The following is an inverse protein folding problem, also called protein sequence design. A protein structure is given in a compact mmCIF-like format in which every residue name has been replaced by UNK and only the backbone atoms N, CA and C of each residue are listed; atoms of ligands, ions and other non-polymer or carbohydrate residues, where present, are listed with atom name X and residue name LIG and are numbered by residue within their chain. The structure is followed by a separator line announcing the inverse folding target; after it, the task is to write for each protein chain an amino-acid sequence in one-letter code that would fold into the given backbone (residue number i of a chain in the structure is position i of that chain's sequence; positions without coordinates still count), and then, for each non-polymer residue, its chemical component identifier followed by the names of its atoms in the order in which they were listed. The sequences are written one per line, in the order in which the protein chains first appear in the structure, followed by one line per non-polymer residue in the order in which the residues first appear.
data_IF_247990313590
#
_entry.id   IF_247990313590
#
_cell.length_a   1.000
_cell.length_b   1.000
_cell.length_c   1.000
_cell.angle_alpha   90.00
_cell.angle_beta   90.00
_cell.angle_gamma   90.00
#
_symmetry.space_group_name_H-M   'P 1'
#
loop_
_entity.id
_entity.type
_entity.pdbx_description
1 polymer ?
#
# COMPACT_ATOMS: atom_id res chain seq x y z
N UNK A 1 -6.14 12.52 16.68
CA UNK A 1 -5.07 11.40 16.04
C UNK A 1 -5.57 10.40 14.82
N UNK A 2 -5.27 10.04 13.47
CA UNK A 2 -5.99 9.68 12.30
C UNK A 2 -6.05 8.14 12.40
N UNK A 3 -6.97 7.78 11.84
CA UNK A 3 -7.14 6.29 11.68
C UNK A 3 -6.08 5.62 11.21
N UNK A 4 -5.75 4.23 11.70
CA UNK A 4 -5.00 3.80 10.84
C UNK A 4 -5.65 2.88 9.47
N UNK A 5 -4.88 3.04 8.46
CA UNK A 5 -4.76 1.74 7.08
C UNK A 5 -4.30 1.50 6.19
N UNK A 6 -3.96 -0.09 6.34
CA UNK A 6 -3.21 -0.63 5.59
C UNK A 6 -3.50 -0.88 4.67
N UNK A 7 -2.97 -0.56 3.39
CA UNK A 7 -3.00 -1.35 1.81
C UNK A 7 -1.83 -2.13 1.26
N UNK A 8 -2.00 -3.22 0.92
CA UNK A 8 -0.91 -4.19 0.70
C UNK A 8 -1.25 -4.28 -1.32
N UNK A 9 -0.09 -3.76 -1.68
CA UNK A 9 -0.47 -3.87 -2.95
C UNK A 9 0.41 -5.06 -3.58
N UNK A 10 0.01 -5.65 -4.34
CA UNK A 10 0.58 -7.08 -5.00
C UNK A 10 0.48 -7.47 -6.85
N UNK A 11 1.63 -7.18 -7.34
CA UNK A 11 0.90 -7.55 -8.93
C UNK A 11 2.47 -7.50 -9.42
N UNK A 12 2.90 -7.81 -11.00
CA UNK A 12 3.78 -8.04 -11.18
C UNK A 12 4.55 -6.61 -11.68
N UNK A 13 5.77 -6.52 -11.95
CA UNK A 13 6.41 -5.31 -12.47
C UNK A 13 5.82 -5.02 -13.57
N UNK A 14 5.07 -3.41 -13.55
CA UNK A 14 4.52 -2.71 -14.79
C UNK A 14 3.01 -3.03 -14.69
N UNK A 15 2.30 -3.68 -13.32
CA UNK A 15 1.01 -3.57 -13.67
C UNK A 15 0.67 -2.59 -12.83
N UNK A 16 1.50 -1.39 -12.24
CA UNK A 16 0.43 -0.23 -11.78
C UNK A 16 0.47 0.19 -10.50
N UNK A 17 1.56 -0.43 -9.60
CA UNK A 17 1.42 -0.57 -8.27
C UNK A 17 1.69 1.18 -7.95
N UNK A 18 3.19 1.50 -8.71
CA UNK A 18 3.38 3.44 -8.56
C UNK A 18 1.83 4.11 -8.82
N UNK A 19 1.08 3.46 -10.08
CA UNK A 19 -0.05 4.58 -10.53
C UNK A 19 -0.85 4.42 -9.69
N UNK A 20 -1.37 3.42 -8.59
CA UNK A 20 -2.15 2.86 -7.67
C UNK A 20 -2.25 4.26 -6.71
N UNK A 21 -0.91 4.07 -6.21
CA UNK A 21 -0.15 4.72 -5.04
C UNK A 21 -0.19 6.21 -5.84
N UNK A 22 -0.06 6.67 -6.70
CA UNK A 22 0.29 8.02 -6.83
C UNK A 22 -1.63 8.43 -7.43
N UNK A 23 -2.42 7.62 -7.64
CA UNK A 23 -4.04 7.80 -7.90
C UNK A 23 -4.73 7.98 -6.22
N UNK A 24 -4.19 7.42 -5.25
CA UNK A 24 -4.63 7.10 -4.31
C UNK A 24 -4.04 8.92 -3.24
N UNK A 25 -2.76 9.06 -3.39
CA UNK A 25 -2.24 9.85 -3.07
C UNK A 25 -3.00 11.75 -3.33
N UNK A 26 -2.94 11.62 -4.97
CA UNK A 26 -3.70 12.82 -5.06
C UNK A 26 -5.25 13.29 -4.73
N UNK A 27 -6.18 11.87 -4.23
CA UNK A 27 -6.84 11.73 -3.95
C UNK A 27 -6.98 12.41 -2.15
N UNK A 28 -5.50 12.16 -1.58
CA UNK A 28 -5.83 12.61 -0.02
C UNK A 28 -4.60 14.08 0.30
N UNK A 29 -4.94 15.18 -1.30
CA UNK A 29 -4.11 16.23 -1.68
C UNK A 29 -3.30 16.17 -1.71
N UNK A 30 -2.25 14.88 -2.00
CA UNK A 30 -0.36 14.89 -2.44
C UNK A 30 -0.41 14.97 -3.91
N UNK A 31 -0.07 15.78 -4.52
CA UNK A 31 0.27 15.82 -5.77
C UNK A 31 1.48 15.32 -6.57
N UNK A 32 2.38 15.00 -5.90
CA UNK A 32 3.29 14.74 -6.23
C UNK A 32 4.37 13.86 -5.23
N UNK A 33 4.36 12.34 -5.63
CA UNK A 33 4.59 11.39 -5.20
C UNK A 33 6.05 10.80 -6.15
N UNK A 34 6.95 10.31 -5.54
CA UNK A 34 8.22 9.68 -6.24
C UNK A 34 8.26 7.78 -6.40
N UNK A 35 8.65 7.22 -6.74
CA UNK A 35 8.64 5.73 -6.21
C UNK A 35 10.01 5.95 -5.11
N UNK A 36 9.99 4.44 -4.14
CA UNK A 36 10.80 5.33 -3.36
C UNK A 36 12.02 4.02 -3.62
N UNK A 37 12.88 4.33 -4.52
CA UNK A 37 13.92 3.64 -4.70
C UNK A 37 14.85 3.14 -4.38
N UNK A 38 15.25 4.31 -3.82
CA UNK A 38 16.14 4.16 -3.24
C UNK A 38 16.23 4.51 -1.50
N UNK A 39 14.93 5.10 -1.56
CA UNK A 39 14.84 4.74 0.43
C UNK A 39 13.64 3.95 0.06
N UNK A 40 13.69 2.74 1.33
CA UNK A 40 12.56 1.90 1.19
C UNK A 40 10.62 2.46 1.50
N UNK A 41 10.97 3.65 2.64
CA UNK A 41 9.99 4.17 2.64
C UNK A 41 10.30 5.52 2.41
N UNK A 42 8.39 6.53 2.46
CA UNK A 42 8.64 7.76 1.37
C UNK A 42 7.44 8.18 2.72
N UNK A 43 7.63 9.19 3.30
CA UNK A 43 6.37 9.77 4.14
C UNK A 43 5.71 11.20 3.21
N UNK A 44 4.58 11.39 3.41
CA UNK A 44 4.38 12.68 2.95
C UNK A 44 3.20 12.67 3.45
N UNK A 45 2.75 14.38 3.49
CA UNK A 45 1.97 14.39 4.59
C UNK A 45 0.50 15.53 3.39
N UNK A 46 -0.71 14.92 3.76
CA UNK A 46 -1.75 15.31 3.10
C UNK A 46 -2.70 15.58 3.36
N UNK A 47 -4.05 15.26 3.85
CA UNK A 47 -5.57 15.47 4.41
C UNK A 47 -4.98 14.49 5.72
N UNK A 48 -4.14 13.22 5.57
CA UNK A 48 -3.48 12.14 6.40
C UNK A 48 -2.28 12.00 6.08
N UNK A 49 -1.37 11.43 7.06
CA UNK A 49 -0.04 11.29 6.19
C UNK A 49 -0.23 10.02 5.92
N UNK A 50 0.62 9.72 4.62
CA UNK A 50 0.53 8.59 3.61
C UNK A 50 2.06 8.04 3.97
N UNK A 51 2.19 6.63 4.36
CA UNK A 51 3.56 6.06 4.33
C UNK A 51 3.71 5.22 2.78
N UNK A 52 4.69 5.42 2.03
CA UNK A 52 4.69 4.69 0.98
C UNK A 52 5.99 4.12 0.85
N UNK A 53 5.60 2.54 1.09
CA UNK A 53 6.49 1.39 1.17
C UNK A 53 6.96 0.62 -0.21
N UNK A 54 8.27 0.23 -0.52
CA UNK A 54 8.76 -0.56 -1.44
C UNK A 54 9.59 -1.65 -0.84
N UNK A 55 9.08 -2.75 -0.67
CA UNK A 55 9.78 -3.41 0.40
C UNK A 55 10.35 -4.91 -0.92
N UNK A 56 10.90 -4.69 -1.96
CA UNK A 56 10.79 -5.49 -2.74
C UNK A 56 11.94 -6.43 -2.69
N UNK A 57 12.75 -5.22 -2.12
CA UNK A 57 14.75 -5.65 -1.79
C UNK A 57 14.95 -6.34 0.20
N UNK A 58 13.45 -6.69 0.56
CA UNK A 58 13.58 -6.47 1.59
C UNK A 58 13.42 -7.83 2.61
N UNK A 59 13.14 -9.32 1.36
CA UNK A 59 12.79 -10.52 1.57
C UNK A 59 13.76 -11.11 2.45
N UNK A 60 14.98 -10.72 2.67
CA UNK A 60 15.90 -11.44 4.04
C UNK A 60 15.75 -10.99 5.38
N UNK A 61 16.07 -9.35 4.98
CA UNK A 61 16.40 -8.41 6.36
C UNK A 61 15.20 -7.59 6.86
N UNK A 62 13.95 -7.37 6.37
CA UNK A 62 13.07 -6.62 6.54
C UNK A 62 12.84 -6.08 8.27
N UNK A 63 13.00 -7.29 8.92
CA UNK A 63 12.94 -6.91 10.84
C UNK A 63 14.10 -5.93 11.11
N UNK A 64 15.10 -5.40 10.23
CA UNK A 64 15.67 -4.33 11.10
C UNK A 64 15.39 -2.86 10.70
N UNK A 65 13.99 -2.59 9.84
CA UNK A 65 13.87 -0.84 8.98
C UNK A 65 12.66 -0.59 9.93
N UNK A 66 12.25 -1.25 10.91
CA UNK A 66 11.27 -0.78 11.79
C UNK A 66 9.67 -0.13 11.31
N UNK A 67 9.53 -1.33 9.77
CA UNK A 67 7.97 -1.19 8.72
C UNK A 67 7.07 -1.45 10.13
N UNK A 68 7.14 -2.76 10.87
CA UNK A 68 5.36 -2.54 11.65
C UNK A 68 5.65 -1.22 12.66
N UNK A 69 6.21 0.05 13.05
CA UNK A 69 5.76 0.96 13.60
C UNK A 69 4.90 1.78 13.50
N UNK A 70 5.35 1.93 11.63
CA UNK A 70 4.38 2.43 10.60
C UNK A 70 2.58 2.02 10.95
N UNK A 71 2.12 0.80 11.16
CA UNK A 71 1.21 0.51 11.00
C UNK A 71 0.31 0.66 12.26
N UNK A 72 0.81 1.90 13.01
CA UNK A 72 0.01 1.62 14.25
C UNK A 72 0.36 3.62 14.32
N UNK A 73 0.70 4.25 13.67
CA UNK A 73 1.42 5.47 13.62
C UNK A 73 0.07 6.68 13.50
N UNK A 74 -1.19 6.33 13.15
CA UNK A 74 -2.06 7.25 12.09
C UNK A 74 -1.91 7.47 10.70
N UNK A 75 -2.69 6.98 9.93
CA UNK A 75 -2.88 7.27 8.62
C UNK A 75 -2.90 6.42 7.82
N UNK A 76 -2.59 6.46 6.73
CA UNK A 76 -2.45 5.41 5.78
C UNK A 76 -1.24 5.03 5.42
N UNK A 77 -0.60 3.68 4.91
CA UNK A 77 0.10 3.03 4.90
C UNK A 77 -0.11 2.17 3.83
N UNK A 78 0.91 2.43 2.23
CA UNK A 78 0.57 1.69 0.99
C UNK A 78 2.06 1.26 1.23
N UNK A 79 2.13 -0.69 0.50
CA UNK A 79 3.45 -1.23 1.06
C UNK A 79 2.95 -2.03 -0.25
N UNK A 80 4.34 -1.12 -1.33
CA UNK A 80 4.03 -2.11 -2.47
C UNK A 80 5.52 -3.38 -2.59
N UNK A 81 4.96 -4.47 -2.89
CA UNK A 81 5.23 -5.71 -3.03
C UNK A 81 5.16 -6.32 -1.66
N UNK A 82 4.17 -6.61 -0.94
CA UNK A 82 3.84 -6.55 0.17
C UNK A 82 3.62 -8.24 0.64
N UNK A 83 3.87 -9.07 -0.55
CA UNK A 83 3.77 -10.63 -0.30
C UNK A 83 5.58 -10.93 0.22
N UNK A 84 6.39 -10.21 -0.25
CA UNK A 84 7.98 -9.78 0.60
C UNK A 84 7.88 -10.01 1.87
N UNK A 85 7.18 -9.39 2.81
CA UNK A 85 7.06 -9.17 4.34
C UNK A 85 5.73 -9.82 4.83
N UNK A 86 4.83 -11.12 3.81
CA UNK A 86 3.51 -11.27 4.96
C UNK A 86 3.96 -11.62 5.92
N UNK A 87 4.85 -12.11 6.46
CA UNK A 87 5.21 -12.83 7.80
C UNK A 87 4.44 -11.44 8.87
N UNK A 88 5.23 -10.12 8.74
CA UNK A 88 4.92 -9.03 9.52
C UNK A 88 3.83 -8.32 9.46
N UNK A 89 3.03 -8.69 8.65
CA UNK A 89 1.77 -7.86 7.83
C UNK A 89 0.47 -7.92 8.98
N UNK A 90 0.05 -7.00 9.32
CA UNK A 90 -1.14 -7.26 10.33
C UNK A 90 -1.69 -7.66 9.86
N UNK A 91 -2.87 -8.27 10.92
CA UNK A 91 -4.42 -9.02 10.59
C UNK A 91 -5.21 -8.23 9.74
N UNK A 92 -5.70 -7.16 10.36
CA UNK A 92 -6.18 -6.07 9.46
C UNK A 92 -5.69 -5.52 8.42
N UNK A 93 -6.43 -6.17 7.22
CA UNK A 93 -5.37 -4.91 6.13
C UNK A 93 -6.65 -5.18 4.71
N UNK A 94 -6.31 -4.13 3.76
CA UNK A 94 -6.42 -4.32 2.58
C UNK A 94 -5.65 -5.07 1.92
N UNK A 95 -5.82 -6.03 1.01
CA UNK A 95 -4.58 -6.84 0.21
C UNK A 95 -5.53 -6.38 -1.19
N UNK A 96 -4.94 -5.77 -2.11
CA UNK A 96 -5.03 -5.72 -3.65
C UNK A 96 -3.67 -5.89 -4.55
N UNK A 97 -4.65 -7.29 -5.45
CA UNK A 97 -3.53 -7.44 -6.18
C UNK A 97 -3.95 -7.14 -7.87
N UNK A 98 -3.19 -6.93 -8.83
CA UNK A 98 -2.90 -6.23 -9.83
C UNK A 98 -2.55 -6.75 -10.74
N UNK A 99 -3.25 -7.31 -11.42
CA UNK A 99 -3.50 -7.87 -12.82
C UNK A 99 -3.60 -7.65 -14.14
N UNK A 100 -2.47 -7.57 -14.56
CA UNK A 100 -2.31 -7.23 -16.65
C UNK A 100 -2.91 -8.33 -17.22
N UNK A 101 -4.65 -7.43 -17.99
CA UNK A 101 -5.45 -8.72 -18.28
C UNK A 101 -4.69 -8.51 -20.36
N UNK A 102 -4.45 -6.92 -20.21
CA UNK A 102 -3.96 -6.74 -21.72
C UNK A 102 -3.12 -5.31 -21.37
N UNK A 103 -2.53 -4.65 -22.98
CA UNK A 103 -1.80 -3.30 -22.63
C UNK A 103 -3.07 -2.38 -22.06
N UNK A 104 -3.85 -1.86 -22.10
CA UNK A 104 -4.90 -1.21 -21.63
C UNK A 104 -5.55 -1.48 -20.87
N UNK A 105 -5.73 -2.37 -20.01
CA UNK A 105 -6.30 -3.31 -19.20
C UNK A 105 -6.18 -3.72 -17.76
N UNK A 106 -6.68 -3.73 -16.76
CA UNK A 106 -6.24 -3.97 -15.34
C UNK A 106 -7.26 -4.08 -14.84
N UNK A 107 -6.68 -5.58 -13.82
CA UNK A 107 -7.84 -6.28 -13.18
C UNK A 107 -7.37 -6.27 -11.62
N UNK A 108 -8.18 -5.52 -10.78
CA UNK A 108 -7.88 -5.05 -9.40
C UNK A 108 -8.61 -6.11 -8.16
N UNK A 109 -8.23 -6.81 -7.84
CA UNK A 109 -9.06 -7.81 -6.78
C UNK A 109 -8.79 -7.63 -4.81
N UNK A 110 -9.28 -7.36 -4.92
CA UNK A 110 -9.53 -6.51 -3.87
C UNK A 110 -9.99 -8.04 -2.34
N UNK A 111 -8.81 -8.37 -1.54
CA UNK A 111 -9.42 -9.00 -0.23
C UNK A 111 -9.19 -8.19 0.99
N UNK A 112 -10.14 -7.71 1.41
CA UNK A 112 -10.44 -6.70 2.35
C UNK A 112 -10.41 -8.26 4.20
N UNK A 113 -9.60 -7.48 4.91
CA UNK A 113 -9.23 -8.59 6.06
C UNK A 113 -9.49 -7.47 7.52
N UNK A 114 -10.67 -7.92 7.89
CA UNK A 114 -11.54 -6.82 8.66
C UNK A 114 -12.70 -6.14 8.50
N UNK A 115 -13.62 -6.30 9.24
CA UNK A 115 -14.80 -5.56 8.76
C UNK A 115 -14.50 -3.96 8.52
N UNK A 116 -13.81 -3.75 8.86
CA UNK A 116 -13.66 -2.06 8.14
C UNK A 116 -13.27 -2.08 7.07
N UNK A 117 -12.15 -2.86 6.33
CA UNK A 117 -11.79 -3.13 5.12
C UNK A 117 -13.11 -3.58 4.16
N UNK A 118 -14.00 -4.21 4.64
CA UNK A 118 -15.02 -5.27 4.42
C UNK A 118 -15.86 -3.71 3.74
N UNK A 119 -15.96 -2.88 4.16
CA UNK A 119 -17.08 -1.81 4.49
C UNK A 119 -16.93 -1.07 3.47
N UNK A 120 -15.10 -1.00 3.49
CA UNK A 120 -14.74 0.11 2.41
C UNK A 120 -15.01 -0.37 1.00
N UNK A 121 -15.12 -1.40 1.27
CA UNK A 121 -14.46 -2.56 -0.89
C UNK A 121 -16.37 -2.15 -1.23
N UNK A 122 -17.04 -2.88 -0.29
CA UNK A 122 -19.05 -2.74 -0.12
C UNK A 122 -18.78 -1.43 -1.11
N UNK A 123 -18.34 -0.48 -0.39
CA UNK A 123 -18.63 1.15 -1.15
C UNK A 123 -17.71 1.45 -2.03
N UNK A 124 -16.93 0.70 -2.63
CA UNK A 124 -16.18 1.10 -3.73
C UNK A 124 -17.15 0.18 -4.90
N UNK A 125 -17.22 -1.07 -4.74
CA UNK A 125 -18.45 -1.81 -5.64
C UNK A 125 -19.64 -1.26 -5.86
#
# INVERSE_FOLDING_TARGET
KFPNMVICLNGDLGSGKTMFTKGFAHAMGIDEITSPTFTIIKEYVGELPLYHMDVYRLEDSHEDIGIEEYFDKGGVTIIEWADMIKDILPEERLDIKIKIADDNTRILILKPHGEKYVNICEAII
#
